data_IF_513564257999
#
_entry.id   IF_513564257999
#
_cell.length_a   1.000
_cell.length_b   1.000
_cell.length_c   1.000
_cell.angle_alpha   90.00
_cell.angle_beta   90.00
_cell.angle_gamma   90.00
#
_symmetry.space_group_name_H-M   'P 1'
#
loop_
_entity.id
_entity.type
_entity.pdbx_description
1 polymer ?
#
# COMPACT_ATOMS: atom_id res chain seq x y z
N UNK A 1 12.80 40.01 26.29
CA UNK A 1 12.23 39.35 24.80
C UNK A 1 11.89 38.27 25.40
N UNK A 2 10.46 37.84 24.94
CA UNK A 2 9.88 36.44 25.20
C UNK A 2 10.01 36.04 23.73
N UNK A 3 10.22 34.61 23.78
CA UNK A 3 10.56 33.82 23.01
C UNK A 3 9.36 33.69 22.40
N UNK A 4 9.02 34.14 20.77
CA UNK A 4 7.88 33.25 20.35
C UNK A 4 7.35 32.30 19.96
N UNK A 5 6.56 31.88 21.17
CA UNK A 5 5.86 29.68 21.02
C UNK A 5 4.89 29.98 19.93
N UNK A 6 4.97 29.19 19.27
CA UNK A 6 4.09 28.37 18.26
C UNK A 6 2.93 28.54 18.87
N UNK A 7 1.51 28.57 18.61
CA UNK A 7 0.13 28.15 19.28
C UNK A 7 0.22 26.90 19.15
N UNK A 8 0.79 25.98 18.14
CA UNK A 8 0.97 24.87 17.90
C UNK A 8 1.79 23.96 18.76
N UNK A 9 2.94 24.53 19.49
CA UNK A 9 3.51 24.03 20.40
C UNK A 9 3.40 23.00 21.50
N UNK A 10 3.75 21.84 21.67
CA UNK A 10 3.14 20.61 22.82
C UNK A 10 2.37 20.09 22.31
N UNK A 11 1.36 20.93 20.63
CA UNK A 11 -0.09 19.99 20.75
C UNK A 11 0.62 18.81 19.37
N UNK A 12 -0.08 17.40 19.28
CA UNK A 12 -0.11 16.38 18.83
C UNK A 12 -0.99 17.44 17.84
N UNK A 13 -0.83 17.20 16.68
CA UNK A 13 -1.49 17.45 14.99
C UNK A 13 -2.39 16.34 15.08
N UNK A 14 -3.84 16.62 14.72
CA UNK A 14 -4.99 16.04 14.78
C UNK A 14 -4.92 15.15 13.23
N UNK A 15 -3.79 15.01 12.36
CA UNK A 15 -3.34 14.07 11.68
C UNK A 15 -2.04 13.49 11.91
N UNK A 16 -1.98 13.32 13.02
CA UNK A 16 -0.69 12.28 13.79
C UNK A 16 -0.93 11.45 13.36
N UNK A 17 -0.08 9.98 12.78
CA UNK A 17 -0.39 8.74 12.46
C UNK A 17 -0.06 8.47 14.14
N UNK A 18 -1.76 7.47 14.58
CA UNK A 18 -1.17 6.44 15.78
C UNK A 18 -0.31 5.49 15.41
N UNK A 19 0.41 5.36 16.81
CA UNK A 19 1.60 4.37 17.10
C UNK A 19 1.14 3.09 16.56
N UNK A 20 0.03 2.47 17.24
CA UNK A 20 -1.00 1.49 17.24
C UNK A 20 -1.41 0.70 15.85
N UNK A 21 -1.82 2.42 14.91
CA UNK A 21 -2.14 2.38 13.82
C UNK A 21 -1.04 2.05 13.09
N UNK A 22 0.19 2.52 12.62
CA UNK A 22 1.41 2.05 12.04
C UNK A 22 1.63 0.25 12.24
N UNK A 23 1.72 -0.44 13.69
CA UNK A 23 2.05 -1.46 13.94
C UNK A 23 1.27 -2.34 13.43
N UNK A 24 0.24 -2.11 13.22
CA UNK A 24 -0.86 -2.89 12.40
C UNK A 24 -1.02 -2.96 11.40
N UNK A 25 -0.96 -2.11 10.23
CA UNK A 25 -1.05 -1.95 8.96
C UNK A 25 0.52 -1.98 8.39
N UNK A 26 1.89 -1.78 9.17
CA UNK A 26 3.11 -2.39 8.22
C UNK A 26 2.77 -3.69 8.17
N UNK A 27 2.74 -4.82 9.20
CA UNK A 27 3.21 -6.29 8.77
C UNK A 27 1.95 -6.68 7.90
N UNK A 28 0.56 -6.24 8.18
CA UNK A 28 -0.51 -6.35 7.27
C UNK A 28 -0.01 -6.22 5.71
N UNK A 29 0.42 -5.27 5.64
CA UNK A 29 0.90 -4.67 4.02
C UNK A 29 1.99 -5.26 4.07
N UNK A 30 3.50 -6.38 4.45
CA UNK A 30 4.01 -6.84 4.27
C UNK A 30 3.86 -8.76 3.92
N UNK A 31 2.99 -8.71 4.53
CA UNK A 31 2.37 -10.26 4.37
C UNK A 31 1.74 -10.28 3.28
N UNK A 32 0.71 -9.16 3.33
CA UNK A 32 -0.10 -9.24 1.85
C UNK A 32 0.56 -9.04 0.97
N UNK A 33 1.64 -8.47 0.88
CA UNK A 33 2.54 -8.14 -0.35
C UNK A 33 3.20 -9.71 -0.51
N UNK A 34 3.74 -10.27 0.43
CA UNK A 34 4.41 -11.72 0.17
C UNK A 34 3.28 -12.76 -0.74
N UNK A 35 1.59 -12.81 -0.29
CA UNK A 35 1.52 -13.55 -0.93
C UNK A 35 0.62 -13.40 -2.18
N UNK A 36 0.33 -12.11 -2.22
CA UNK A 36 0.32 -11.44 -3.67
C UNK A 36 1.50 -10.64 -4.95
N UNK A 37 2.30 -10.70 -4.03
CA UNK A 37 3.50 -10.11 -5.15
C UNK A 37 3.78 -10.89 -6.46
N UNK A 38 3.51 -9.88 -7.83
CA UNK A 38 3.65 -10.76 -9.07
C UNK A 38 5.40 -10.47 -9.19
N UNK A 39 6.22 -11.81 -9.66
CA UNK A 39 7.64 -11.69 -10.32
C UNK A 39 7.30 -10.99 -11.41
N UNK A 40 7.60 -9.86 -11.91
CA UNK A 40 7.74 -9.26 -13.29
C UNK A 40 9.20 -9.58 -13.95
N UNK A 41 9.47 -10.71 -14.92
CA UNK A 41 10.33 -11.19 -15.41
C UNK A 41 10.60 -9.50 -16.74
N UNK A 42 11.84 -8.92 -15.95
CA UNK A 42 11.93 -7.38 -16.43
C UNK A 42 12.26 -6.34 -15.40
N UNK A 43 12.75 -5.23 -15.92
CA UNK A 43 12.58 -3.91 -15.24
C UNK A 43 11.43 -3.73 -15.55
N UNK A 44 11.41 -2.77 -13.80
CA UNK A 44 9.62 -2.14 -13.77
C UNK A 44 10.24 -0.33 -14.17
N UNK A 45 9.50 0.32 -15.57
CA UNK A 45 9.86 1.32 -15.28
C UNK A 45 9.38 2.13 -13.96
N UNK A 46 10.47 3.00 -13.63
CA UNK A 46 10.75 4.30 -12.03
C UNK A 46 11.12 3.23 -10.99
N UNK A 47 11.51 2.25 -10.76
CA UNK A 47 12.07 0.86 -9.73
C UNK A 47 13.18 1.45 -9.49
N UNK A 48 14.15 1.99 -8.82
CA UNK A 48 15.58 1.64 -8.89
C UNK A 48 15.92 0.37 -8.71
N UNK A 49 15.37 -0.10 -7.52
CA UNK A 49 15.77 -1.59 -6.45
C UNK A 49 14.85 -3.05 -7.00
N UNK A 50 14.79 -3.13 -8.54
CA UNK A 50 13.91 -4.32 -8.48
C UNK A 50 14.19 -5.71 -7.72
N UNK A 51 15.16 -6.07 -7.40
CA UNK A 51 15.45 -6.91 -7.05
C UNK A 51 14.97 -6.99 -5.14
N UNK A 52 14.44 -6.20 -4.40
CA UNK A 52 13.65 -5.88 -3.40
C UNK A 52 12.18 -5.18 -3.32
N UNK A 53 11.58 -4.91 -4.50
CA UNK A 53 10.58 -4.38 -5.26
C UNK A 53 9.60 -5.35 -4.93
N UNK A 54 8.52 -4.95 -4.44
CA UNK A 54 7.02 -6.03 -4.13
C UNK A 54 6.06 -5.79 -4.81
N UNK A 55 5.66 -6.28 -5.90
CA UNK A 55 4.83 -5.58 -7.32
C UNK A 55 3.43 -6.17 -6.73
N UNK A 56 2.33 -5.98 -6.83
CA UNK A 56 1.07 -5.83 -6.65
C UNK A 56 0.74 -6.15 -8.05
N UNK A 57 -0.23 -6.91 -8.21
CA UNK A 57 -1.21 -7.41 -9.50
C UNK A 57 -1.80 -5.81 -9.91
N UNK A 58 -1.71 -5.43 -10.89
CA UNK A 58 -2.40 -4.39 -11.71
C UNK A 58 -3.60 -4.27 -11.07
N UNK A 59 -4.72 -5.34 -10.98
CA UNK A 59 -6.04 -5.23 -10.74
C UNK A 59 -5.98 -5.26 -9.26
N UNK A 60 -4.88 -4.51 -8.31
CA UNK A 60 -5.47 -4.96 -7.11
C UNK A 60 -4.51 -3.63 -6.65
N UNK A 61 -5.73 -2.51 -6.49
CA UNK A 61 -5.44 -1.00 -6.10
C UNK A 61 -5.49 -0.81 -4.43
N UNK A 62 -4.29 0.18 -3.97
CA UNK A 62 -3.82 0.59 -3.07
C UNK A 62 -5.78 0.70 -1.88
N UNK A 63 -6.79 1.56 -2.30
CA UNK A 63 -7.92 1.51 -1.95
C UNK A 63 -8.70 0.09 -1.64
N UNK A 64 -8.35 -0.69 -2.71
CA UNK A 64 -9.17 -2.52 -2.59
C UNK A 64 -8.18 -2.80 -1.16
N UNK A 65 -6.74 -2.83 -1.35
CA UNK A 65 -5.78 -3.22 -0.09
C UNK A 65 -6.37 -2.68 1.44
N UNK A 66 -6.68 -1.22 1.13
CA UNK A 66 -7.46 -0.70 2.62
C UNK A 66 -8.94 -1.05 2.97
N UNK A 67 -9.56 -1.50 1.60
CA UNK A 67 -11.12 -1.94 2.10
C UNK A 67 -10.86 -3.07 3.19
N UNK A 68 -10.12 -4.25 2.16
CA UNK A 68 -9.66 -5.68 2.82
C UNK A 68 -9.15 -5.51 4.54
N UNK A 69 -7.93 -4.30 4.75
CA UNK A 69 -7.46 -4.21 5.93
C UNK A 69 -8.77 -3.35 6.35
N UNK A 70 -9.48 -2.68 6.48
CA UNK A 70 -10.57 -1.78 7.28
C UNK A 70 -11.60 -3.16 7.74
N UNK A 71 -12.04 -3.88 6.60
CA UNK A 71 -12.94 -5.18 7.03
C UNK A 71 -12.23 -6.29 8.11
N UNK A 72 -11.15 -5.92 8.03
CA UNK A 72 -10.90 -6.82 9.53
C UNK A 72 -10.44 -6.21 10.58
N UNK A 73 -10.26 -5.08 10.52
CA UNK A 73 -9.59 -4.34 11.78
C UNK A 73 -10.22 -3.57 13.14
N UNK A 74 -10.52 -3.87 14.61
CA UNK A 74 -11.20 -3.30 15.47
C UNK A 74 -10.96 -1.43 15.50
N UNK A 75 -9.93 -1.11 15.31
CA UNK A 75 -9.71 0.31 15.12
C UNK A 75 -9.46 0.89 13.32
N UNK A 76 -10.58 1.77 13.60
CA UNK A 76 -10.91 2.87 12.06
C UNK A 76 -9.79 3.47 11.72
N UNK A 77 -8.85 3.30 10.76
CA UNK A 77 -8.01 4.00 10.17
C UNK A 77 -8.61 4.79 8.80
N UNK A 78 -8.45 6.11 8.54
CA UNK A 78 -8.56 6.46 7.42
C UNK A 78 -8.01 6.20 6.18
N UNK A 79 -8.55 6.13 5.22
CA UNK A 79 -8.07 5.86 3.84
C UNK A 79 -6.50 6.42 3.39
N UNK A 80 -6.91 7.99 3.82
CA UNK A 80 -5.94 8.98 4.01
C UNK A 80 -4.10 8.92 4.90
N UNK A 81 -4.61 8.12 5.99
CA UNK A 81 -3.79 7.60 6.67
C UNK A 81 -3.33 6.54 6.37
N UNK A 82 -4.11 5.70 6.04
CA UNK A 82 -3.64 4.50 5.98
C UNK A 82 -2.20 4.30 4.08
N UNK A 83 -2.36 5.37 3.75
CA UNK A 83 -1.78 5.49 2.31
C UNK A 83 -0.50 6.70 2.90
N UNK A 84 -0.82 7.39 3.56
CA UNK A 84 0.38 7.74 4.19
C UNK A 84 0.76 6.51 4.91
N UNK A 85 0.74 6.10 5.86
CA UNK A 85 1.68 4.70 6.44
C UNK A 85 2.33 4.22 5.16
N UNK A 86 1.74 3.47 4.12
CA UNK A 86 1.96 2.89 2.84
C UNK A 86 3.41 3.71 2.57
N UNK A 87 3.26 5.20 1.98
CA UNK A 87 4.18 5.91 1.23
C UNK A 87 5.58 5.99 2.34
N UNK A 88 5.39 5.81 3.66
CA UNK A 88 6.72 6.44 4.81
C UNK A 88 7.06 5.08 5.25
N UNK A 89 6.15 3.83 5.48
CA UNK A 89 6.77 2.77 5.51
C UNK A 89 7.27 1.92 5.48
N UNK A 90 6.20 1.57 3.73
CA UNK A 90 6.53 0.40 3.18
C UNK A 90 6.53 0.93 1.57
N UNK A 91 7.17 1.86 1.61
CA UNK A 91 7.55 2.64 -0.16
C UNK A 91 7.89 1.64 -1.31
N UNK A 92 8.68 0.28 -0.95
CA UNK A 92 9.02 -0.52 -1.60
C UNK A 92 7.94 -1.61 -2.60
N UNK A 93 7.01 -1.66 -2.11
CA UNK A 93 5.64 -1.96 -2.18
C UNK A 93 4.84 -1.29 -3.07
N UNK A 94 4.62 -1.79 -4.58
CA UNK A 94 3.89 -1.01 -5.44
C UNK A 94 2.88 -1.61 -6.16
N UNK A 95 1.97 -0.47 -6.57
CA UNK A 95 0.88 -1.09 -6.64
C UNK A 95 0.82 -0.59 -8.32
N UNK A 96 0.94 -1.84 -9.32
CA UNK A 96 0.59 -0.86 -10.61
C UNK A 96 -0.27 -0.39 -10.67
N UNK A 97 -0.46 0.92 -11.43
CA UNK A 97 -1.92 1.36 -12.33
C UNK A 97 -1.93 0.47 -13.49
N UNK A 98 -2.67 0.06 -13.56
CA UNK A 98 -3.47 -0.91 -14.66
C UNK A 98 -2.58 0.00 -16.10
N UNK A 99 -1.41 -0.41 -16.48
CA UNK A 99 -0.90 0.74 -18.08
C UNK A 99 -2.01 0.20 -18.95
N UNK A 100 -2.98 1.27 -19.39
CA UNK A 100 -3.56 1.49 -20.60
C UNK A 100 -3.16 0.62 -21.59
N UNK A 101 -1.71 0.13 -21.59
CA UNK A 101 -1.21 -0.48 -23.06
C UNK A 101 -0.71 -2.01 -22.80
N UNK A 102 -1.14 -2.74 -21.46
CA UNK A 102 -0.46 -4.22 -21.36
C UNK A 102 -1.58 -4.68 -21.88
N UNK A 103 -1.23 -5.18 -23.08
CA UNK A 103 -1.98 -6.57 -24.48
C UNK A 103 -2.76 -7.39 -23.16
N UNK A 104 -3.59 -7.87 -23.75
CA UNK A 104 -5.33 -8.26 -23.23
C UNK A 104 -4.48 -9.74 -22.32
N UNK A 105 -3.58 -10.53 -23.22
CA UNK A 105 -2.79 -11.38 -22.30
C UNK A 105 -1.95 -10.96 -21.24
N UNK A 106 -1.53 -9.95 -21.47
CA UNK A 106 -0.96 -9.40 -19.72
C UNK A 106 -1.47 -9.69 -18.60
N UNK A 107 -3.32 -9.03 -19.23
CA UNK A 107 -4.16 -8.66 -18.18
C UNK A 107 -5.04 -9.31 -17.72
N UNK A 108 -5.11 -10.74 -18.46
CA UNK A 108 -5.70 -12.12 -18.26
C UNK A 108 -5.02 -12.54 -17.35
N UNK A 109 -3.45 -12.58 -17.08
CA UNK A 109 -2.78 -13.76 -16.42
C UNK A 109 -2.83 -13.01 -15.37
N UNK A 110 -2.47 -11.79 -14.81
CA UNK A 110 -3.05 -10.76 -13.53
C UNK A 110 -4.01 -11.31 -12.80
N UNK A 111 -5.84 -11.29 -13.39
CA UNK A 111 -6.14 -11.75 -13.18
C UNK A 111 -6.88 -12.92 -12.57
N UNK A 112 -5.74 -13.59 -13.30
CA UNK A 112 -6.15 -15.46 -13.37
C UNK A 112 -5.19 -15.81 -12.14
N UNK A 113 -4.12 -15.21 -11.54
CA UNK A 113 -3.51 -15.15 -10.67
C UNK A 113 -4.29 -14.66 -8.95
N UNK A 114 -5.07 -13.73 -9.29
CA UNK A 114 -5.95 -13.38 -8.19
C UNK A 114 -7.12 -14.53 -8.04
N UNK A 115 -8.10 -14.05 -9.15
CA UNK A 115 -8.81 -15.50 -8.56
C UNK A 115 -8.50 -16.81 -8.22
N UNK A 116 -7.41 -17.29 -8.29
CA UNK A 116 -6.15 -18.50 -7.55
C UNK A 116 -6.03 -18.09 -6.50
N UNK A 117 -5.63 -17.01 -5.83
CA UNK A 117 -5.46 -16.38 -5.13
C UNK A 117 -6.71 -16.48 -3.87
N UNK A 118 -8.09 -16.46 -4.27
CA UNK A 118 -9.13 -16.39 -3.33
C UNK A 118 -9.39 -14.74 -3.35
N UNK A 119 -8.66 -13.75 -4.10
CA UNK A 119 -9.07 -12.54 -3.93
C UNK A 119 -10.39 -12.36 -4.95
N UNK A 120 -11.16 -12.71 -4.46
CA UNK A 120 -13.06 -12.13 -5.53
C UNK A 120 -12.70 -10.71 -6.04
N UNK A 121 -13.00 -10.72 -7.11
CA UNK A 121 -12.95 -9.14 -8.27
C UNK A 121 -14.28 -8.78 -8.02
#
# INVERSE_FOLDING_TARGET
MKPRVHGNTGRIPFYALSVEGIKDTVPFLENYAEDYTILLPGKIPGVRDHGKAKLLPSSVSQRMVYRYADAGKEHALSESSFQRIWRKYVPHIYSIKPMTDLCWTSKKNSTTYLQNAGCEI
#
